data_IF_082738042562
#
_entry.id   IF_082738042562
#
_cell.length_a   1.000
_cell.length_b   1.000
_cell.length_c   1.000
_cell.angle_alpha   90.00
_cell.angle_beta   90.00
_cell.angle_gamma   90.00
#
_symmetry.space_group_name_H-M   'P 1'
#
loop_
_entity.id
_entity.type
_entity.pdbx_description
1 polymer ?
2 water ?
#
# COMPACT_ATOMS: atom_id res chain seq x y z
N UNK A 1 -24.13 15.23 -7.12
CA UNK A 1 -22.81 14.59 -7.00
C UNK A 1 -22.22 14.25 -8.37
N UNK A 2 -21.74 15.28 -9.06
CA UNK A 2 -21.55 15.17 -10.50
C UNK A 2 -20.17 14.77 -10.97
N UNK A 3 -19.16 14.79 -10.10
CA UNK A 3 -17.80 14.40 -10.48
C UNK A 3 -17.64 12.88 -10.52
N UNK A 4 -17.05 12.37 -11.59
CA UNK A 4 -16.89 10.93 -11.73
C UNK A 4 -15.67 10.41 -10.97
N UNK A 5 -14.71 11.28 -10.64
CA UNK A 5 -13.47 10.88 -9.96
C UNK A 5 -13.22 11.80 -8.78
N UNK A 6 -12.76 11.21 -7.68
CA UNK A 6 -12.33 11.97 -6.52
C UNK A 6 -10.80 11.93 -6.46
N UNK A 7 -10.21 13.11 -6.25
CA UNK A 7 -8.76 13.31 -6.37
C UNK A 7 -8.23 13.71 -5.00
N UNK A 8 -7.34 12.88 -4.44
CA UNK A 8 -6.86 13.09 -3.08
C UNK A 8 -5.35 13.35 -3.10
N UNK A 9 -4.90 14.41 -2.43
CA UNK A 9 -3.48 14.68 -2.24
C UNK A 9 -3.03 13.90 -1.00
N UNK A 10 -2.14 12.93 -1.19
CA UNK A 10 -1.75 12.01 -0.11
C UNK A 10 -0.51 12.60 0.57
N UNK A 11 -0.77 13.49 1.51
CA UNK A 11 0.32 14.17 2.23
C UNK A 11 1.11 13.22 3.10
N UNK A 12 0.55 12.08 3.45
CA UNK A 12 1.27 11.04 4.16
C UNK A 12 2.17 10.16 3.32
N UNK A 13 2.32 10.42 2.01
CA UNK A 13 3.17 9.63 1.14
C UNK A 13 4.10 10.60 0.41
N UNK A 14 5.30 10.13 0.07
CA UNK A 14 6.32 10.98 -0.54
C UNK A 14 7.22 10.14 -1.41
N UNK A 15 7.98 10.79 -2.31
CA UNK A 15 8.74 10.09 -3.32
C UNK A 15 10.23 10.27 -3.12
N UNK A 16 10.95 9.17 -3.25
CA UNK A 16 12.40 9.19 -3.36
C UNK A 16 12.75 8.75 -4.77
N UNK A 17 13.82 9.31 -5.30
CA UNK A 17 14.30 8.95 -6.62
C UNK A 17 15.59 8.13 -6.45
N UNK A 18 15.63 6.97 -7.08
CA UNK A 18 16.75 6.03 -6.99
C UNK A 18 17.24 5.81 -8.42
N UNK A 19 18.46 6.25 -8.69
CA UNK A 19 18.96 6.22 -10.05
C UNK A 19 20.41 5.79 -10.03
N UNK A 20 20.85 5.20 -11.15
CA UNK A 20 22.24 4.83 -11.33
C UNK A 20 22.34 3.54 -12.13
N UNK A 21 23.51 3.26 -12.67
CA UNK A 21 23.66 2.01 -13.43
C UNK A 21 23.40 0.78 -12.59
N UNK A 22 23.56 0.85 -11.25
CA UNK A 22 23.30 -0.29 -10.38
C UNK A 22 21.98 -0.20 -9.63
N UNK A 23 21.10 0.71 -10.01
CA UNK A 23 19.87 0.91 -9.23
C UNK A 23 19.02 -0.35 -9.15
N UNK A 24 18.90 -1.09 -10.26
CA UNK A 24 18.06 -2.28 -10.23
C UNK A 24 18.59 -3.36 -9.30
N UNK A 25 19.81 -3.90 -9.46
CA UNK A 25 20.26 -4.96 -8.54
C UNK A 25 20.31 -4.48 -7.10
N UNK A 26 20.63 -3.20 -6.90
CA UNK A 26 20.59 -2.58 -5.58
C UNK A 26 19.23 -2.70 -4.93
N UNK A 27 18.17 -2.23 -5.60
CA UNK A 27 16.84 -2.32 -5.00
C UNK A 27 16.35 -3.76 -4.92
N UNK A 28 16.66 -4.59 -5.94
CA UNK A 28 16.12 -5.95 -5.94
C UNK A 28 16.61 -6.74 -4.74
N UNK A 29 17.78 -6.37 -4.21
CA UNK A 29 18.27 -7.08 -3.04
C UNK A 29 17.61 -6.69 -1.75
N UNK A 30 16.78 -5.63 -1.76
CA UNK A 30 16.20 -5.07 -0.57
C UNK A 30 14.68 -5.19 -0.53
N UNK A 31 14.06 -5.56 -1.63
CA UNK A 31 12.59 -5.54 -1.74
C UNK A 31 12.07 -6.95 -1.96
N UNK A 32 10.77 -7.12 -1.63
CA UNK A 32 10.15 -8.41 -1.75
C UNK A 32 9.74 -8.75 -3.16
N UNK A 33 9.86 -7.85 -4.14
CA UNK A 33 9.27 -8.11 -5.44
C UNK A 33 10.29 -7.75 -6.54
N UNK A 34 9.97 -8.18 -7.77
CA UNK A 34 10.63 -7.66 -8.96
C UNK A 34 10.27 -6.19 -9.13
N UNK A 35 11.11 -5.50 -9.99
CA UNK A 35 10.85 -4.07 -10.18
C UNK A 35 10.06 -3.81 -11.45
N UNK A 36 9.34 -2.68 -11.50
CA UNK A 36 8.54 -2.37 -12.68
C UNK A 36 9.46 -1.96 -13.81
N UNK A 37 9.19 -2.47 -14.99
CA UNK A 37 9.98 -2.08 -16.16
C UNK A 37 9.10 -2.17 -17.40
N UNK A 38 8.90 -1.08 -18.13
CA UNK A 38 8.02 -1.12 -19.31
C UNK A 38 8.76 -1.63 -20.54
N UNK A 39 7.97 -2.15 -21.48
CA UNK A 39 8.50 -2.63 -22.76
C UNK A 39 9.30 -1.52 -23.44
N UNK A 40 10.37 -1.84 -24.16
CA UNK A 40 11.22 -0.77 -24.72
C UNK A 40 10.47 0.04 -25.76
N UNK A 41 11.06 1.19 -26.10
CA UNK A 41 10.48 2.07 -27.11
C UNK A 41 10.18 1.30 -28.38
N UNK A 42 8.99 1.53 -28.95
CA UNK A 42 8.52 0.79 -30.12
C UNK A 42 7.93 1.78 -31.12
N UNK A 43 8.65 1.97 -32.23
CA UNK A 43 8.16 2.75 -33.36
C UNK A 43 7.70 4.15 -32.94
N UNK A 44 8.42 4.73 -32.01
CA UNK A 44 8.09 6.06 -31.51
C UNK A 44 8.46 6.19 -30.05
N UNK A 45 7.68 7.00 -29.32
CA UNK A 45 7.96 7.29 -27.91
C UNK A 45 6.67 7.65 -27.20
N UNK A 46 5.75 6.69 -27.06
CA UNK A 46 4.54 6.92 -26.25
C UNK A 46 4.83 6.70 -24.77
N UNK A 47 3.95 7.18 -23.86
CA UNK A 47 4.27 7.11 -22.43
C UNK A 47 3.92 5.77 -21.80
N UNK A 48 4.87 4.83 -21.84
CA UNK A 48 4.67 3.49 -21.29
C UNK A 48 5.27 3.45 -19.89
N UNK A 49 4.40 3.47 -18.87
CA UNK A 49 4.82 3.53 -17.48
C UNK A 49 4.04 2.53 -16.64
N UNK A 50 4.74 1.90 -15.70
CA UNK A 50 4.21 0.83 -14.87
C UNK A 50 4.56 1.08 -13.40
N UNK A 51 3.77 0.50 -12.54
CA UNK A 51 4.00 0.62 -11.10
C UNK A 51 4.06 -0.80 -10.55
N UNK A 52 4.72 -0.94 -9.41
CA UNK A 52 4.78 -2.22 -8.72
C UNK A 52 4.67 -1.98 -7.24
N UNK A 53 4.29 -3.04 -6.52
CA UNK A 53 4.13 -2.98 -5.08
C UNK A 53 5.19 -3.89 -4.46
N UNK A 54 5.68 -3.49 -3.30
CA UNK A 54 6.64 -4.30 -2.56
C UNK A 54 6.76 -3.78 -1.14
N UNK A 55 7.33 -4.62 -0.26
CA UNK A 55 7.80 -4.18 1.04
C UNK A 55 9.32 -4.23 1.11
N UNK A 56 9.87 -3.33 1.90
CA UNK A 56 11.20 -3.52 2.48
C UNK A 56 10.99 -4.28 3.79
N UNK A 57 11.66 -5.41 3.94
CA UNK A 57 11.64 -6.20 5.18
C UNK A 57 12.96 -5.99 5.93
N UNK A 58 12.92 -6.29 7.22
CA UNK A 58 14.14 -6.36 8.01
C UNK A 58 14.63 -7.80 8.00
N UNK A 59 15.77 -8.04 8.67
CA UNK A 59 16.37 -9.36 8.59
C UNK A 59 15.58 -10.40 9.33
N UNK A 60 14.71 -9.99 10.25
CA UNK A 60 13.81 -10.93 10.91
C UNK A 60 12.58 -11.25 10.07
N UNK A 61 12.50 -10.73 8.85
CA UNK A 61 11.37 -10.99 8.01
C UNK A 61 10.13 -10.18 8.32
N UNK A 62 10.22 -9.17 9.18
CA UNK A 62 9.10 -8.26 9.43
C UNK A 62 9.11 -7.11 8.42
N UNK A 63 7.93 -6.62 8.10
CA UNK A 63 7.83 -5.44 7.22
C UNK A 63 8.41 -4.20 7.91
N UNK A 64 9.24 -3.44 7.18
CA UNK A 64 9.65 -2.11 7.62
C UNK A 64 8.79 -1.04 6.96
N UNK A 65 8.75 -1.05 5.62
CA UNK A 65 8.14 0.02 4.83
C UNK A 65 7.39 -0.58 3.64
N UNK A 66 6.16 -0.13 3.44
CA UNK A 66 5.39 -0.51 2.27
C UNK A 66 5.66 0.56 1.20
N UNK A 67 5.98 0.13 0.00
CA UNK A 67 6.31 1.08 -1.06
C UNK A 67 5.61 0.76 -2.36
N UNK A 68 5.41 1.81 -3.17
CA UNK A 68 5.04 1.66 -4.57
C UNK A 68 6.20 2.18 -5.41
N UNK A 69 6.59 1.38 -6.37
CA UNK A 69 7.73 1.63 -7.24
C UNK A 69 7.22 2.08 -8.58
N UNK A 70 7.84 3.10 -9.15
CA UNK A 70 7.46 3.58 -10.46
C UNK A 70 8.66 3.53 -11.37
N UNK A 71 8.50 3.00 -12.57
CA UNK A 71 9.60 2.95 -13.50
C UNK A 71 9.82 4.26 -14.21
N UNK A 72 11.01 4.83 -14.05
CA UNK A 72 11.39 6.02 -14.80
C UNK A 72 11.93 5.65 -16.18
N UNK A 73 11.66 6.52 -17.14
CA UNK A 73 12.26 6.39 -18.46
C UNK A 73 13.64 7.04 -18.42
N UNK A 74 14.67 6.23 -18.65
CA UNK A 74 16.04 6.72 -18.75
C UNK A 74 16.64 6.49 -20.12
N UNK A 75 16.26 5.42 -20.81
CA UNK A 75 16.70 5.14 -22.17
C UNK A 75 18.21 5.11 -22.31
N UNK A 76 18.88 4.86 -21.20
CA UNK A 76 20.36 4.90 -21.22
C UNK A 76 20.89 4.06 -20.07
N UNK A 77 22.21 4.08 -19.91
CA UNK A 77 23.01 3.18 -19.03
C UNK A 77 22.42 3.12 -17.64
N UNK A 78 21.64 4.13 -17.27
CA UNK A 78 21.24 4.21 -15.87
C UNK A 78 19.79 3.80 -15.73
N UNK A 79 19.52 2.82 -14.87
CA UNK A 79 18.17 2.56 -14.39
C UNK A 79 17.69 3.74 -13.55
N UNK A 80 16.36 3.91 -13.47
CA UNK A 80 15.83 4.93 -12.60
C UNK A 80 14.46 4.57 -12.05
N UNK A 81 14.21 4.85 -10.77
CA UNK A 81 12.93 4.51 -10.16
C UNK A 81 12.48 5.62 -9.23
N UNK A 82 11.16 5.75 -9.09
CA UNK A 82 10.58 6.53 -8.02
C UNK A 82 10.01 5.53 -7.02
N UNK A 83 10.30 5.77 -5.76
CA UNK A 83 9.82 4.95 -4.65
C UNK A 83 8.88 5.83 -3.83
N UNK A 84 7.63 5.39 -3.65
CA UNK A 84 6.68 6.11 -2.81
C UNK A 84 6.62 5.40 -1.47
N UNK A 85 6.99 6.12 -0.42
CA UNK A 85 6.93 5.61 0.95
C UNK A 85 6.11 6.51 1.86
N UNK A 86 5.80 6.01 3.06
CA UNK A 86 5.19 6.83 4.10
C UNK A 86 6.09 8.02 4.45
N UNK A 87 5.50 9.21 4.44
CA UNK A 87 6.28 10.42 4.67
C UNK A 87 7.04 10.40 5.97
N UNK A 88 6.51 9.73 6.99
CA UNK A 88 7.14 9.72 8.30
C UNK A 88 8.36 8.80 8.37
N UNK A 89 8.58 7.93 7.38
CA UNK A 89 9.76 7.06 7.39
C UNK A 89 10.77 7.46 6.36
N UNK A 90 10.53 8.55 5.63
CA UNK A 90 11.42 8.90 4.54
C UNK A 90 12.88 8.89 4.98
N UNK A 91 13.17 9.53 6.11
CA UNK A 91 14.55 9.60 6.57
C UNK A 91 15.10 8.25 6.96
N UNK A 92 14.28 7.43 7.64
CA UNK A 92 14.79 6.12 8.02
C UNK A 92 14.99 5.25 6.80
N UNK A 93 14.11 5.36 5.80
CA UNK A 93 14.31 4.61 4.57
C UNK A 93 15.59 5.09 3.86
N UNK A 94 15.85 6.39 3.88
CA UNK A 94 17.08 6.85 3.23
C UNK A 94 18.31 6.28 3.93
N UNK A 95 18.30 6.23 5.27
CA UNK A 95 19.45 5.65 5.99
C UNK A 95 19.56 4.17 5.72
N UNK A 96 18.43 3.49 5.58
CA UNK A 96 18.44 2.07 5.25
C UNK A 96 19.03 1.83 3.88
N UNK A 97 18.65 2.65 2.89
CA UNK A 97 19.21 2.49 1.56
C UNK A 97 20.71 2.75 1.55
N UNK A 98 21.15 3.75 2.33
CA UNK A 98 22.56 4.12 2.35
C UNK A 98 23.44 2.99 2.88
N UNK A 99 22.98 2.31 3.93
CA UNK A 99 23.66 1.13 4.46
C UNK A 99 24.10 0.16 3.38
N UNK A 100 23.29 0.03 2.33
CA UNK A 100 23.51 -0.96 1.29
C UNK A 100 24.08 -0.41 0.00
N UNK A 101 24.40 0.89 -0.07
CA UNK A 101 24.85 1.44 -1.33
C UNK A 101 26.38 1.56 -1.39
N UNK A 102 27.08 0.94 -0.44
CA UNK A 102 28.54 0.86 -0.51
C UNK A 102 28.96 0.05 -1.72
N UNK A 103 29.83 0.63 -2.54
CA UNK A 103 30.27 0.06 -3.81
C UNK A 103 29.11 -0.21 -4.75
N UNK A 104 28.08 0.62 -4.71
CA UNK A 104 27.02 0.56 -5.68
C UNK A 104 26.95 1.92 -6.35
N UNK A 105 26.81 1.91 -7.68
CA UNK A 105 26.71 3.13 -8.46
C UNK A 105 25.22 3.47 -8.52
N UNK A 106 24.76 4.16 -7.49
CA UNK A 106 23.35 4.51 -7.33
C UNK A 106 23.33 5.75 -6.47
N UNK A 107 22.39 6.64 -6.74
CA UNK A 107 22.15 7.80 -5.89
C UNK A 107 20.69 7.75 -5.45
N UNK A 108 20.44 8.26 -4.25
CA UNK A 108 19.10 8.29 -3.66
C UNK A 108 18.79 9.71 -3.21
N UNK A 109 17.73 10.31 -3.77
CA UNK A 109 17.37 11.70 -3.54
C UNK A 109 15.86 11.85 -3.28
N UNK A 110 15.46 12.68 -2.32
CA UNK A 110 14.05 13.07 -2.26
C UNK A 110 13.62 13.80 -3.53
N UNK A 111 12.38 13.57 -3.93
CA UNK A 111 11.77 14.23 -5.08
C UNK A 111 10.53 14.96 -4.57
N UNK A 112 10.70 15.95 -3.69
CA UNK A 112 9.53 16.53 -2.99
C UNK A 112 8.61 17.34 -3.88
N UNK A 113 9.11 17.74 -5.06
CA UNK A 113 8.35 18.59 -5.96
C UNK A 113 7.23 17.82 -6.65
N UNK A 114 7.46 16.54 -6.98
CA UNK A 114 6.39 15.68 -7.49
C UNK A 114 5.63 15.16 -6.29
N UNK A 115 4.33 15.44 -6.22
CA UNK A 115 3.46 15.00 -5.14
C UNK A 115 2.65 13.76 -5.51
N UNK A 116 2.31 12.99 -4.49
CA UNK A 116 1.55 11.77 -4.67
C UNK A 116 0.06 12.10 -4.48
N UNK A 117 -0.74 11.70 -5.45
CA UNK A 117 -2.18 11.84 -5.41
C UNK A 117 -2.80 10.48 -5.69
N UNK A 118 -4.02 10.27 -5.22
CA UNK A 118 -4.79 9.10 -5.58
C UNK A 118 -6.08 9.56 -6.27
N UNK A 119 -6.52 8.82 -7.26
CA UNK A 119 -7.71 9.11 -8.03
C UNK A 119 -8.62 7.90 -7.91
N UNK A 120 -9.76 8.08 -7.19
CA UNK A 120 -10.68 6.98 -6.98
C UNK A 120 -11.98 7.24 -7.75
N UNK A 121 -12.56 6.22 -8.39
CA UNK A 121 -13.88 6.42 -9.02
C UNK A 121 -14.94 6.67 -7.97
N UNK A 122 -15.76 7.69 -8.22
CA UNK A 122 -16.89 7.97 -7.33
C UNK A 122 -17.91 6.84 -7.31
N UNK A 123 -18.00 6.08 -8.39
CA UNK A 123 -18.93 4.93 -8.47
C UNK A 123 -18.16 3.76 -9.04
N UNK A 124 -18.23 2.59 -8.36
CA UNK A 124 -17.47 1.39 -8.71
C UNK A 124 -17.68 0.83 -10.14
N UNK A 125 -18.83 1.09 -10.77
CA UNK A 125 -19.12 0.61 -12.15
C UNK A 125 -18.05 1.20 -13.08
N UNK A 126 -17.75 2.49 -12.92
CA UNK A 126 -16.65 3.18 -13.64
C UNK A 126 -16.73 3.03 -15.16
N UNK A 127 -17.90 3.27 -15.79
CA UNK A 127 -17.94 3.27 -17.27
C UNK A 127 -16.72 4.18 -17.45
N UNK A 128 -16.09 4.14 -18.59
CA UNK A 128 -15.12 5.19 -18.97
C UNK A 128 -13.85 5.10 -18.17
N UNK A 129 -13.87 4.32 -17.09
CA UNK A 129 -12.61 4.10 -16.39
C UNK A 129 -11.54 3.61 -17.36
N UNK A 130 -11.93 2.77 -18.32
CA UNK A 130 -10.97 2.18 -19.25
C UNK A 130 -10.17 3.24 -19.98
N UNK A 131 -10.80 4.37 -20.33
CA UNK A 131 -10.16 5.39 -21.15
C UNK A 131 -9.61 6.56 -20.34
N UNK A 132 -9.49 6.43 -19.02
CA UNK A 132 -9.17 7.61 -18.22
C UNK A 132 -7.80 8.17 -18.57
N UNK A 133 -6.80 7.31 -18.72
CA UNK A 133 -5.44 7.79 -18.90
C UNK A 133 -5.24 8.37 -20.29
N UNK A 134 -5.62 7.63 -21.33
CA UNK A 134 -5.62 8.21 -22.68
C UNK A 134 -6.53 9.44 -22.72
N UNK A 135 -7.63 9.38 -21.98
CA UNK A 135 -8.52 10.52 -21.75
C UNK A 135 -7.97 11.53 -20.77
N UNK A 136 -6.78 11.33 -20.17
CA UNK A 136 -6.13 12.39 -19.39
C UNK A 136 -4.93 13.02 -20.09
N UNK A 137 -4.21 12.27 -20.92
CA UNK A 137 -3.13 12.82 -21.72
C UNK A 137 -1.77 12.64 -21.07
N UNK A 138 -0.75 13.09 -21.79
CA UNK A 138 0.64 13.00 -21.35
C UNK A 138 1.00 14.03 -20.27
N UNK A 139 0.17 15.06 -20.07
CA UNK A 139 0.39 15.96 -18.95
C UNK A 139 0.28 15.23 -17.61
N UNK A 140 -0.56 14.21 -17.53
CA UNK A 140 -0.85 13.52 -16.28
C UNK A 140 -0.09 12.19 -16.19
N UNK A 141 0.66 11.99 -15.11
CA UNK A 141 1.30 10.70 -14.86
C UNK A 141 0.32 9.92 -13.99
N UNK A 142 -0.52 9.12 -14.64
CA UNK A 142 -1.66 8.44 -14.05
C UNK A 142 -1.51 6.96 -14.30
N UNK A 143 -1.40 6.19 -13.22
CA UNK A 143 -0.94 4.81 -13.28
C UNK A 143 -1.87 3.98 -12.39
N UNK A 144 -2.28 2.83 -12.89
CA UNK A 144 -3.14 1.95 -12.10
C UNK A 144 -2.44 1.53 -10.82
N UNK A 145 -3.20 1.52 -9.72
CA UNK A 145 -2.64 1.15 -8.43
C UNK A 145 -2.18 -0.31 -8.53
N UNK A 146 -0.95 -0.63 -8.17
CA UNK A 146 -0.45 -1.99 -8.39
C UNK A 146 -1.01 -2.99 -7.39
N UNK A 147 -1.64 -2.53 -6.32
CA UNK A 147 -2.11 -3.44 -5.29
C UNK A 147 -3.45 -4.08 -5.65
N UNK A 148 -4.37 -3.29 -6.19
CA UNK A 148 -5.67 -3.74 -6.61
C UNK A 148 -6.36 -2.63 -7.37
N UNK A 149 -7.22 -3.01 -8.32
CA UNK A 149 -8.03 -2.06 -9.05
C UNK A 149 -8.97 -1.30 -8.14
N UNK A 150 -9.30 -1.87 -6.98
CA UNK A 150 -10.14 -1.18 -6.00
C UNK A 150 -9.52 0.11 -5.48
N UNK A 151 -8.22 0.31 -5.66
CA UNK A 151 -7.54 1.50 -5.21
C UNK A 151 -7.36 2.54 -6.32
N UNK A 152 -7.96 2.31 -7.49
CA UNK A 152 -7.99 3.37 -8.48
C UNK A 152 -6.64 3.61 -9.11
N UNK A 153 -6.29 4.90 -9.24
CA UNK A 153 -5.10 5.35 -9.93
C UNK A 153 -4.20 6.12 -8.97
N UNK A 154 -2.88 5.99 -9.14
CA UNK A 154 -1.92 6.93 -8.59
C UNK A 154 -1.65 8.01 -9.64
N UNK A 155 -1.62 9.26 -9.19
CA UNK A 155 -1.31 10.42 -10.04
C UNK A 155 -0.15 11.13 -9.39
N UNK A 156 0.96 11.25 -10.13
CA UNK A 156 2.13 11.95 -9.63
C UNK A 156 2.19 13.27 -10.38
N UNK A 157 2.10 14.38 -9.65
CA UNK A 157 1.98 15.68 -10.32
C UNK A 157 2.49 16.80 -9.42
N UNK A 158 2.95 17.88 -10.05
CA UNK A 158 3.18 19.14 -9.35
C UNK A 158 1.94 20.00 -9.32
N UNK A 159 0.97 19.70 -10.20
CA UNK A 159 -0.23 20.48 -10.40
C UNK A 159 -1.32 20.06 -9.40
N UNK A 160 -2.54 20.53 -9.63
CA UNK A 160 -3.70 20.08 -8.88
C UNK A 160 -4.37 18.94 -9.64
N UNK A 161 -4.75 17.90 -8.91
CA UNK A 161 -5.26 16.71 -9.52
C UNK A 161 -6.42 16.93 -10.47
N UNK A 162 -7.44 17.68 -10.02
CA UNK A 162 -8.62 17.87 -10.86
C UNK A 162 -8.32 18.64 -12.13
N UNK A 163 -7.32 19.53 -12.09
CA UNK A 163 -6.91 20.25 -13.29
C UNK A 163 -6.41 19.30 -14.37
N UNK A 164 -6.04 18.07 -14.01
CA UNK A 164 -5.59 17.11 -15.00
C UNK A 164 -6.60 16.00 -15.27
N UNK A 165 -7.55 15.77 -14.37
CA UNK A 165 -8.44 14.62 -14.47
C UNK A 165 -9.80 15.09 -14.94
N UNK A 166 -10.24 14.72 -16.16
CA UNK A 166 -11.59 15.08 -16.60
C UNK A 166 -12.63 14.48 -15.68
N UNK A 167 -13.55 15.33 -15.19
CA UNK A 167 -14.59 14.86 -14.28
C UNK A 167 -14.12 14.67 -12.83
N UNK A 168 -12.98 15.18 -12.50
CA UNK A 168 -12.37 14.98 -11.19
C UNK A 168 -12.61 16.19 -10.30
N UNK A 169 -12.96 15.91 -9.05
CA UNK A 169 -13.06 16.92 -8.01
C UNK A 169 -12.05 16.57 -6.91
N UNK A 170 -11.63 17.60 -6.18
CA UNK A 170 -10.87 17.38 -4.97
C UNK A 170 -11.69 16.61 -3.95
N UNK A 171 -11.09 15.62 -3.33
CA UNK A 171 -11.77 14.88 -2.30
C UNK A 171 -11.24 15.16 -0.91
N UNK A 172 -12.03 14.80 0.09
CA UNK A 172 -11.63 14.89 1.48
C UNK A 172 -10.76 13.67 1.79
N UNK A 173 -9.57 13.90 2.33
CA UNK A 173 -8.67 12.76 2.55
C UNK A 173 -9.29 11.73 3.50
N UNK A 174 -10.18 12.15 4.37
CA UNK A 174 -10.92 11.19 5.22
C UNK A 174 -11.55 10.10 4.38
N UNK A 175 -12.15 10.48 3.25
CA UNK A 175 -12.83 9.51 2.42
C UNK A 175 -11.88 8.54 1.73
N UNK A 176 -10.65 9.00 1.38
CA UNK A 176 -9.66 8.07 0.86
C UNK A 176 -9.37 6.96 1.88
N UNK A 177 -9.03 7.35 3.11
CA UNK A 177 -8.71 6.35 4.12
C UNK A 177 -9.93 5.51 4.51
N UNK A 178 -11.13 6.09 4.53
CA UNK A 178 -12.33 5.29 4.74
C UNK A 178 -12.44 4.19 3.69
N UNK A 179 -12.19 4.55 2.44
CA UNK A 179 -12.24 3.61 1.36
C UNK A 179 -11.22 2.50 1.55
N UNK A 180 -9.99 2.87 1.93
CA UNK A 180 -8.98 1.84 2.19
C UNK A 180 -9.46 0.85 3.23
N UNK A 181 -9.94 1.35 4.35
CA UNK A 181 -10.33 0.47 5.44
C UNK A 181 -11.53 -0.37 5.06
N UNK A 182 -12.50 0.19 4.33
CA UNK A 182 -13.61 -0.62 3.85
C UNK A 182 -13.16 -1.72 2.91
N UNK A 183 -12.11 -1.48 2.12
CA UNK A 183 -11.59 -2.47 1.18
C UNK A 183 -10.49 -3.36 1.75
N UNK A 184 -10.07 -3.12 2.98
CA UNK A 184 -9.05 -3.96 3.58
C UNK A 184 -7.66 -3.72 3.10
N UNK A 185 -7.33 -2.50 2.65
CA UNK A 185 -6.05 -2.20 2.05
C UNK A 185 -5.17 -1.50 3.07
N UNK A 186 -4.12 -2.12 3.58
CA UNK A 186 -3.23 -1.46 4.54
C UNK A 186 -2.29 -0.52 3.79
N UNK A 187 -1.94 0.57 4.46
CA UNK A 187 -1.05 1.57 3.91
C UNK A 187 -0.45 2.41 5.03
N UNK A 188 0.87 2.48 5.08
CA UNK A 188 1.52 3.35 6.03
C UNK A 188 1.81 2.67 7.36
N UNK A 189 2.48 3.44 8.24
CA UNK A 189 3.07 2.90 9.46
C UNK A 189 2.08 2.57 10.58
N UNK A 190 0.86 3.14 10.59
CA UNK A 190 -0.10 2.66 11.59
C UNK A 190 -0.67 1.30 11.23
N UNK A 191 -1.02 1.12 9.94
CA UNK A 191 -1.50 -0.17 9.50
C UNK A 191 -0.38 -1.22 9.53
N UNK A 192 0.85 -0.81 9.20
CA UNK A 192 1.99 -1.72 9.02
C UNK A 192 3.15 -1.22 9.89
N UNK A 193 3.06 -1.40 11.19
CA UNK A 193 4.09 -0.86 12.12
C UNK A 193 5.46 -1.44 11.81
N UNK A 194 6.46 -0.60 11.50
CA UNK A 194 7.78 -1.11 11.10
C UNK A 194 8.36 -2.08 12.11
N UNK A 195 8.83 -3.22 11.60
CA UNK A 195 9.45 -4.22 12.43
C UNK A 195 8.48 -5.03 13.25
N UNK A 196 7.19 -4.80 13.11
CA UNK A 196 6.15 -5.56 13.84
C UNK A 196 5.24 -6.29 12.86
N UNK A 197 4.74 -5.59 11.85
CA UNK A 197 3.90 -6.22 10.85
C UNK A 197 4.69 -7.29 10.11
N UNK A 198 4.01 -8.40 9.78
CA UNK A 198 4.58 -9.47 9.00
C UNK A 198 3.99 -9.44 7.61
N UNK A 199 4.81 -9.61 6.58
CA UNK A 199 4.35 -9.29 5.24
C UNK A 199 3.23 -10.17 4.73
N UNK A 200 3.31 -11.48 4.92
CA UNK A 200 2.25 -12.29 4.33
C UNK A 200 0.96 -12.21 5.14
N UNK A 201 1.05 -11.99 6.46
CA UNK A 201 -0.12 -11.65 7.26
C UNK A 201 -0.72 -10.31 6.89
N UNK A 202 0.07 -9.45 6.26
CA UNK A 202 -0.42 -8.16 5.80
C UNK A 202 -0.96 -8.22 4.38
N UNK A 203 -1.11 -9.42 3.86
CA UNK A 203 -1.71 -9.73 2.56
C UNK A 203 -0.83 -9.28 1.39
N UNK A 204 0.48 -9.25 1.58
CA UNK A 204 1.39 -8.83 0.53
C UNK A 204 1.19 -9.61 -0.76
N UNK A 205 0.94 -10.93 -0.66
CA UNK A 205 0.81 -11.75 -1.86
C UNK A 205 -0.50 -11.45 -2.58
N UNK A 206 -1.56 -11.21 -1.82
CA UNK A 206 -2.81 -10.79 -2.42
C UNK A 206 -2.70 -9.43 -3.12
N UNK A 207 -1.69 -8.63 -2.82
CA UNK A 207 -1.56 -7.28 -3.34
C UNK A 207 -0.44 -7.16 -4.35
N UNK A 208 -0.01 -8.28 -4.91
CA UNK A 208 0.98 -8.27 -5.99
C UNK A 208 2.31 -7.70 -5.51
N UNK A 209 2.70 -8.02 -4.27
CA UNK A 209 3.85 -7.40 -3.65
C UNK A 209 5.04 -8.29 -3.36
N UNK A 210 4.96 -9.58 -3.67
CA UNK A 210 6.07 -10.49 -3.37
C UNK A 210 6.25 -11.48 -4.51
N UNK A 211 7.51 -11.79 -4.81
CA UNK A 211 7.85 -12.80 -5.80
C UNK A 211 8.61 -13.93 -5.11
N UNK A 212 8.18 -15.17 -5.34
CA UNK A 212 8.88 -16.34 -4.80
C UNK A 212 9.83 -16.94 -5.81
N UNK A 213 9.99 -16.28 -6.97
CA UNK A 213 10.90 -16.71 -8.02
C UNK A 213 11.91 -15.62 -8.35
N UNK A 214 12.29 -14.81 -7.38
CA UNK A 214 13.34 -13.82 -7.57
C UNK A 214 14.54 -14.23 -6.73
N UNK A 215 15.64 -13.53 -6.95
CA UNK A 215 16.86 -13.81 -6.22
C UNK A 215 16.81 -13.31 -4.80
N UNK A 216 17.94 -13.47 -4.13
CA UNK A 216 18.06 -13.13 -2.71
C UNK A 216 17.58 -11.71 -2.41
N UNK A 217 16.82 -11.56 -1.34
CA UNK A 217 16.56 -10.26 -0.77
C UNK A 217 16.44 -10.38 0.74
N UNK A 218 16.58 -9.24 1.42
CA UNK A 218 16.54 -9.22 2.88
C UNK A 218 15.20 -9.76 3.38
N UNK A 219 15.24 -10.76 4.28
CA UNK A 219 14.01 -11.35 4.79
C UNK A 219 13.42 -12.45 3.93
N UNK A 220 14.09 -12.84 2.85
CA UNK A 220 13.50 -13.80 1.91
C UNK A 220 13.27 -15.15 2.59
N UNK A 221 14.20 -15.55 3.48
CA UNK A 221 14.16 -16.89 4.03
C UNK A 221 12.91 -17.11 4.87
N UNK A 222 12.67 -16.24 5.84
CA UNK A 222 11.46 -16.36 6.64
C UNK A 222 10.22 -16.26 5.76
N UNK A 223 10.22 -15.34 4.82
CA UNK A 223 9.02 -15.15 4.02
C UNK A 223 8.74 -16.38 3.18
N UNK A 224 9.76 -16.98 2.57
CA UNK A 224 9.56 -18.16 1.76
C UNK A 224 9.12 -19.34 2.62
N UNK A 225 9.70 -19.46 3.81
CA UNK A 225 9.34 -20.56 4.69
C UNK A 225 7.87 -20.47 5.09
N UNK A 226 7.42 -19.26 5.45
CA UNK A 226 6.03 -19.05 5.84
C UNK A 226 5.09 -19.41 4.70
N UNK A 227 5.40 -18.98 3.49
CA UNK A 227 4.57 -19.24 2.34
C UNK A 227 4.42 -20.72 2.06
N UNK A 228 5.50 -21.46 2.22
CA UNK A 228 5.50 -22.86 1.85
C UNK A 228 5.11 -23.76 2.99
N UNK A 229 4.99 -23.25 4.20
CA UNK A 229 4.59 -24.09 5.33
C UNK A 229 3.09 -24.38 5.35
N UNK A 230 2.28 -23.64 4.60
CA UNK A 230 0.85 -23.87 4.49
C UNK A 230 0.10 -22.55 4.48
N UNK A 231 -1.23 -22.64 4.54
CA UNK A 231 -2.07 -21.44 4.52
C UNK A 231 -1.62 -20.48 5.61
N UNK A 232 -1.73 -19.19 5.35
CA UNK A 232 -1.37 -18.18 6.34
C UNK A 232 -2.43 -18.19 7.43
N UNK A 233 -2.01 -18.25 8.69
CA UNK A 233 -2.96 -18.50 9.77
C UNK A 233 -3.57 -17.23 10.33
N UNK A 234 -2.93 -16.07 10.16
CA UNK A 234 -3.52 -14.81 10.58
C UNK A 234 -3.35 -13.81 9.46
N UNK A 235 -4.34 -12.93 9.26
CA UNK A 235 -4.26 -11.89 8.24
C UNK A 235 -4.91 -10.61 8.74
N UNK A 236 -4.61 -9.50 8.08
CA UNK A 236 -5.35 -8.28 8.32
C UNK A 236 -6.66 -8.37 7.55
N UNK A 237 -7.75 -8.10 8.25
CA UNK A 237 -9.12 -8.05 7.75
C UNK A 237 -9.71 -6.67 7.97
N UNK A 238 -10.54 -6.23 7.06
CA UNK A 238 -11.39 -5.07 7.34
C UNK A 238 -12.39 -5.36 8.47
N UNK A 239 -12.53 -4.40 9.40
CA UNK A 239 -13.55 -4.46 10.43
C UNK A 239 -14.36 -3.18 10.46
N UNK A 240 -15.58 -3.30 10.96
CA UNK A 240 -16.53 -2.20 11.12
C UNK A 240 -17.05 -2.28 12.55
N UNK A 241 -16.91 -1.19 13.29
CA UNK A 241 -17.46 -1.09 14.62
C UNK A 241 -18.94 -0.78 14.52
N UNK A 242 -19.75 -1.56 15.22
CA UNK A 242 -21.20 -1.50 15.01
C UNK A 242 -21.88 -0.46 15.88
N UNK A 243 -21.29 -0.15 17.04
CA UNK A 243 -21.92 0.81 17.94
C UNK A 243 -21.08 2.08 18.06
N UNK A 244 -21.72 3.22 18.35
CA UNK A 244 -20.96 4.44 18.69
C UNK A 244 -19.82 4.14 19.65
N UNK A 245 -18.69 4.80 19.42
CA UNK A 245 -17.41 4.41 19.98
C UNK A 245 -16.96 5.36 21.09
N UNK A 246 -15.97 4.94 21.89
CA UNK A 246 -15.33 5.88 22.81
C UNK A 246 -14.93 7.17 22.11
N UNK A 247 -14.59 8.19 22.90
CA UNK A 247 -14.07 9.43 22.33
C UNK A 247 -12.64 9.25 21.84
N UNK A 248 -11.84 8.45 22.54
CA UNK A 248 -10.48 8.16 22.13
C UNK A 248 -10.42 7.19 20.95
N UNK A 249 -11.52 6.52 20.64
CA UNK A 249 -11.50 5.46 19.67
C UNK A 249 -11.08 4.15 20.31
N UNK A 250 -10.47 3.27 19.51
CA UNK A 250 -10.00 1.98 19.98
C UNK A 250 -8.47 2.00 19.97
N UNK A 251 -7.88 1.52 21.03
CA UNK A 251 -6.44 1.50 21.13
C UNK A 251 -5.84 0.46 20.19
N UNK A 252 -4.94 0.85 19.29
CA UNK A 252 -4.20 -0.16 18.52
C UNK A 252 -3.75 -1.26 19.47
N UNK A 253 -3.91 -2.52 19.08
CA UNK A 253 -3.50 -3.62 19.88
C UNK A 253 -4.58 -4.21 20.76
N UNK A 254 -5.76 -3.60 20.80
CA UNK A 254 -6.83 -4.12 21.66
C UNK A 254 -7.27 -5.50 21.21
N UNK A 255 -7.55 -6.38 22.16
CA UNK A 255 -7.81 -7.75 21.82
C UNK A 255 -9.21 -7.93 21.23
N UNK A 256 -9.29 -8.68 20.14
CA UNK A 256 -10.57 -9.02 19.54
C UNK A 256 -11.01 -10.37 20.09
N UNK A 257 -12.25 -10.43 20.54
CA UNK A 257 -12.74 -11.57 21.30
C UNK A 257 -14.03 -12.14 20.69
N UNK A 258 -14.17 -13.45 20.80
CA UNK A 258 -15.41 -14.12 20.47
C UNK A 258 -16.43 -13.94 21.62
N UNK A 259 -17.64 -14.42 21.39
CA UNK A 259 -18.65 -14.34 22.44
C UNK A 259 -18.22 -15.10 23.68
N UNK A 260 -17.49 -16.21 23.49
CA UNK A 260 -16.95 -17.04 24.56
C UNK A 260 -15.83 -16.34 25.33
N UNK A 261 -15.33 -15.23 24.82
CA UNK A 261 -14.14 -14.63 25.37
C UNK A 261 -12.82 -15.17 24.86
N UNK A 262 -12.82 -15.96 23.80
CA UNK A 262 -11.55 -16.46 23.25
C UNK A 262 -10.91 -15.35 22.44
N UNK A 263 -9.59 -15.21 22.58
CA UNK A 263 -8.87 -14.22 21.78
C UNK A 263 -8.73 -14.70 20.34
N UNK A 264 -9.11 -13.86 19.37
CA UNK A 264 -8.99 -14.23 17.97
C UNK A 264 -8.18 -13.22 17.18
N UNK A 265 -7.63 -12.21 17.83
CA UNK A 265 -6.76 -11.27 17.17
C UNK A 265 -6.66 -9.97 17.95
N UNK A 266 -6.16 -8.95 17.25
CA UNK A 266 -5.91 -7.65 17.84
C UNK A 266 -6.30 -6.59 16.83
N UNK A 267 -6.86 -5.51 17.30
CA UNK A 267 -7.13 -4.37 16.43
C UNK A 267 -5.80 -3.77 16.04
N UNK A 268 -5.65 -3.39 14.76
CA UNK A 268 -4.42 -2.77 14.23
C UNK A 268 -4.53 -1.25 14.14
N UNK A 269 -5.45 -0.72 13.30
CA UNK A 269 -5.58 0.71 13.13
C UNK A 269 -6.84 1.00 12.33
N UNK A 270 -7.31 2.25 12.42
CA UNK A 270 -8.49 2.62 11.68
C UNK A 270 -8.75 4.10 11.70
N UNK A 271 -9.97 4.43 11.28
CA UNK A 271 -10.46 5.79 11.25
C UNK A 271 -11.96 5.69 11.39
N UNK A 272 -12.52 6.54 12.24
CA UNK A 272 -13.96 6.51 12.40
C UNK A 272 -14.41 5.17 12.94
N UNK A 273 -15.41 4.57 12.27
CA UNK A 273 -15.96 3.29 12.67
C UNK A 273 -15.43 2.12 11.84
N UNK A 274 -14.32 2.30 11.14
CA UNK A 274 -13.76 1.24 10.31
C UNK A 274 -12.28 1.14 10.59
N UNK A 275 -11.72 0.00 10.21
CA UNK A 275 -10.31 -0.23 10.44
C UNK A 275 -9.94 -1.62 9.98
N UNK A 276 -8.70 -1.98 10.36
CA UNK A 276 -8.14 -3.29 10.11
C UNK A 276 -7.89 -3.98 11.46
N UNK A 277 -8.05 -5.31 11.46
CA UNK A 277 -7.63 -6.16 12.58
C UNK A 277 -6.84 -7.36 12.07
N UNK A 278 -5.79 -7.71 12.81
CA UNK A 278 -5.02 -8.92 12.58
C UNK A 278 -5.76 -10.08 13.28
N UNK A 279 -6.40 -10.95 12.49
CA UNK A 279 -7.22 -12.03 13.05
C UNK A 279 -6.82 -13.41 12.53
N UNK A 280 -7.07 -14.45 13.34
CA UNK A 280 -7.01 -15.79 12.79
C UNK A 280 -7.95 -15.92 11.58
N UNK A 281 -7.43 -16.46 10.49
CA UNK A 281 -8.21 -16.51 9.25
C UNK A 281 -9.32 -17.54 9.28
N UNK A 282 -9.37 -18.39 10.30
CA UNK A 282 -10.60 -19.08 10.68
C UNK A 282 -11.33 -18.27 11.77
N UNK A 283 -12.65 -18.39 11.80
CA UNK A 283 -13.44 -17.82 12.89
C UNK A 283 -13.46 -16.29 12.85
N UNK A 284 -13.64 -15.71 11.65
CA UNK A 284 -13.95 -14.30 11.54
C UNK A 284 -15.45 -14.06 11.44
N UNK A 285 -16.26 -15.13 11.40
CA UNK A 285 -17.70 -15.00 11.24
C UNK A 285 -18.40 -14.74 12.58
N UNK A 286 -18.07 -15.53 13.60
CA UNK A 286 -18.76 -15.46 14.87
C UNK A 286 -18.89 -14.03 15.35
N UNK A 287 -19.83 -13.76 16.24
CA UNK A 287 -19.96 -12.39 16.78
C UNK A 287 -18.69 -12.01 17.51
N UNK A 288 -18.10 -10.88 17.14
CA UNK A 288 -16.84 -10.43 17.72
C UNK A 288 -17.04 -9.14 18.48
N UNK A 289 -16.15 -8.87 19.43
CA UNK A 289 -16.19 -7.63 20.18
C UNK A 289 -14.84 -7.35 20.79
N UNK A 290 -14.68 -6.10 21.22
CA UNK A 290 -13.52 -5.67 21.99
C UNK A 290 -14.05 -5.24 23.35
N UNK A 291 -13.24 -5.38 24.39
CA UNK A 291 -13.66 -4.99 25.74
C UNK A 291 -13.28 -3.53 25.99
N UNK A 292 -14.29 -2.70 26.26
CA UNK A 292 -14.06 -1.33 26.70
C UNK A 292 -13.45 -1.34 28.10
N UNK A 293 -13.19 -0.15 28.64
CA UNK A 293 -12.43 -0.07 29.89
C UNK A 293 -13.23 -0.59 31.07
N UNK A 294 -14.55 -0.37 31.09
CA UNK A 294 -15.37 -1.04 32.09
C UNK A 294 -15.42 -2.54 31.85
N UNK A 295 -15.01 -2.99 30.67
CA UNK A 295 -15.35 -4.32 30.19
C UNK A 295 -16.59 -4.33 29.34
N UNK A 296 -17.33 -3.22 29.30
CA UNK A 296 -18.44 -3.10 28.36
C UNK A 296 -17.92 -3.31 26.94
N UNK A 297 -18.75 -3.93 26.13
CA UNK A 297 -18.33 -4.38 24.81
C UNK A 297 -18.42 -3.25 23.79
N UNK A 298 -17.52 -3.30 22.82
CA UNK A 298 -17.74 -2.68 21.51
C UNK A 298 -17.86 -3.80 20.51
N UNK A 299 -19.01 -3.88 19.85
CA UNK A 299 -19.21 -4.92 18.86
C UNK A 299 -18.47 -4.54 17.59
N UNK A 300 -18.11 -5.56 16.82
CA UNK A 300 -17.48 -5.30 15.53
C UNK A 300 -17.68 -6.49 14.63
N UNK A 301 -17.63 -6.22 13.33
CA UNK A 301 -17.83 -7.23 12.31
C UNK A 301 -16.63 -7.25 11.39
N UNK A 302 -16.13 -8.44 11.07
CA UNK A 302 -15.02 -8.64 10.16
C UNK A 302 -15.57 -9.23 8.86
N UNK A 303 -14.95 -8.89 7.74
CA UNK A 303 -15.37 -9.44 6.46
C UNK A 303 -14.16 -9.71 5.58
N UNK A 304 -14.42 -10.33 4.44
CA UNK A 304 -13.40 -10.79 3.51
C UNK A 304 -13.45 -9.92 2.26
N UNK A 305 -12.41 -9.15 1.96
CA UNK A 305 -12.46 -8.31 0.76
C UNK A 305 -12.79 -9.08 -0.51
N UNK A 306 -13.57 -8.42 -1.39
CA UNK A 306 -14.05 -9.05 -2.62
C UNK A 306 -12.98 -9.16 -3.71
N UNK A 307 -11.85 -8.48 -3.57
CA UNK A 307 -10.77 -8.54 -4.56
C UNK A 307 -9.68 -9.52 -4.16
N UNK A 308 -9.78 -10.14 -3.00
CA UNK A 308 -8.84 -11.17 -2.62
C UNK A 308 -9.02 -12.40 -3.51
N UNK A 309 -7.96 -13.19 -3.72
CA UNK A 309 -8.15 -14.45 -4.47
C UNK A 309 -8.68 -15.56 -3.57
#
# INVERSE_FOLDING_TARGET
>A
AGAAWACFRLDGRTLLRVRGPDAAPFLLGLLTNELPLPSPAAAGAPPAARAGYAHFLNVQGRTLYDVILYGLQEHSEVSGFLLECDSSVQGALQKHLALYRIRRKVTVEPHPELRVWAVLPSSPEACGAASLQERAGAAAILIRDPRTARMGWRLLTQDEGPALVPGGRLGDLWDYHQHRYLQGVPEGVRDLPPGVALPLESNLAFMNGVSFTKGCYIGQELTARTHHMGVIRKRLFPVRFLDPLPTSGITPGATVLTASGQTVGKFRAGQGNVGLALLWSEKIKGPLHIRASEGAQVALAASVPDWWP
#
